data_IF_834966262335
#
_entry.id   IF_834966262335
#
_cell.length_a   1.000
_cell.length_b   1.000
_cell.length_c   1.000
_cell.angle_alpha   90.00
_cell.angle_beta   90.00
_cell.angle_gamma   90.00
#
_symmetry.space_group_name_H-M   'P 1'
#
loop_
_entity.id
_entity.type
_entity.pdbx_description
1 polymer ?
#
# COMPACT_ATOMS: atom_id res chain seq x y z
N UNK A 1 -0.57 -20.40 16.53
CA UNK A 1 -1.12 -19.85 17.26
C UNK A 1 -2.45 -18.70 16.90
N UNK A 2 -3.55 -18.83 17.06
CA UNK A 2 -5.24 -18.36 16.53
C UNK A 2 -4.87 -17.31 16.18
N UNK A 3 -4.85 -17.36 14.84
CA UNK A 3 -5.02 -16.18 13.58
C UNK A 3 -6.54 -15.25 14.25
N UNK A 4 -6.41 -14.09 14.06
CA UNK A 4 -8.07 -13.64 14.41
C UNK A 4 -9.12 -13.53 13.26
N UNK A 5 -10.15 -13.74 13.40
CA UNK A 5 -11.22 -14.02 12.71
C UNK A 5 -11.14 -12.83 11.52
N UNK A 6 -10.90 -11.91 11.75
CA UNK A 6 -10.39 -11.01 9.97
C UNK A 6 -9.08 -10.66 10.03
N UNK A 7 -8.30 -9.66 10.86
CA UNK A 7 -6.85 -9.86 10.62
C UNK A 7 -6.27 -11.15 11.18
N UNK A 8 -5.73 -11.34 9.80
CA UNK A 8 -4.97 -12.89 10.04
C UNK A 8 -4.09 -13.07 8.26
N UNK A 9 -2.95 -13.60 8.16
CA UNK A 9 -2.18 -13.55 7.38
C UNK A 9 -3.14 -13.65 6.23
N UNK A 10 -3.91 -14.45 5.82
CA UNK A 10 -4.46 -14.62 4.38
C UNK A 10 -5.27 -14.00 3.95
N UNK A 11 -4.76 -13.83 2.58
CA UNK A 11 -5.75 -13.23 2.01
C UNK A 11 -7.26 -13.54 1.78
N UNK A 12 -8.24 -12.49 1.34
CA UNK A 12 -9.43 -12.68 0.97
C UNK A 12 -10.26 -13.30 0.01
N UNK A 13 -10.23 -14.24 -0.43
CA UNK A 13 -10.40 -15.03 -1.55
C UNK A 13 -11.86 -15.35 -1.71
N UNK A 14 -12.79 -15.57 -0.72
CA UNK A 14 -14.52 -15.69 -1.38
C UNK A 14 -15.09 -14.82 -0.80
N UNK A 15 -16.33 -14.40 -1.42
CA UNK A 15 -17.43 -13.68 -0.98
C UNK A 15 -17.66 -13.41 0.14
N UNK A 16 -17.75 -14.60 0.95
CA UNK A 16 -18.15 -14.72 2.62
C UNK A 16 -17.02 -13.90 2.98
N UNK A 17 -16.18 -14.41 3.14
CA UNK A 17 -15.04 -13.71 3.73
C UNK A 17 -15.13 -12.26 3.46
N UNK A 18 -15.10 -11.76 2.61
CA UNK A 18 -15.28 -10.23 1.99
C UNK A 18 -16.73 -9.74 2.65
N UNK A 19 -17.72 -10.06 2.76
CA UNK A 19 -19.15 -10.11 3.11
C UNK A 19 -18.90 -9.70 4.86
N UNK A 20 -18.28 -10.48 5.28
CA UNK A 20 -18.12 -10.50 6.74
C UNK A 20 -16.80 -9.41 7.35
N UNK A 21 -15.53 -9.39 6.10
CA UNK A 21 -15.05 -8.52 6.81
C UNK A 21 -15.49 -6.77 6.44
N UNK A 22 -16.44 -6.39 5.51
CA UNK A 22 -16.95 -4.87 5.26
C UNK A 22 -18.00 -5.15 6.53
N UNK A 23 -18.68 -6.62 7.15
CA UNK A 23 -19.63 -6.12 8.21
C UNK A 23 -18.93 -5.71 9.19
N UNK A 24 -17.51 -5.73 9.84
CA UNK A 24 -16.57 -4.93 10.60
C UNK A 24 -16.45 -3.40 9.81
N UNK A 25 -17.20 -2.72 10.24
CA UNK A 25 -17.75 -1.56 9.74
C UNK A 25 -16.58 -0.36 10.10
N UNK A 26 -15.65 0.34 9.51
CA UNK A 26 -14.20 1.17 10.24
C UNK A 26 -13.07 -0.14 10.97
N UNK A 27 -13.33 -1.21 10.38
CA UNK A 27 -12.18 -2.31 11.10
C UNK A 27 -11.63 -2.49 12.97
N UNK A 28 -12.98 -2.16 13.16
CA UNK A 28 -13.15 -1.98 15.09
C UNK A 28 -12.21 -3.34 15.11
N UNK A 29 -13.06 -4.39 14.90
CA UNK A 29 -12.67 -6.17 15.38
C UNK A 29 -11.20 -5.80 14.64
N UNK A 30 -11.12 -5.96 13.20
CA UNK A 30 -9.98 -5.88 12.35
C UNK A 30 -9.01 -5.37 13.43
N UNK A 31 -8.62 -4.08 13.82
CA UNK A 31 -7.73 -3.69 14.41
C UNK A 31 -7.09 -3.90 15.80
N UNK A 32 -8.63 -4.59 16.17
CA UNK A 32 -8.31 -4.99 17.51
C UNK A 32 -7.31 -6.40 17.31
N UNK A 33 -8.16 -7.19 17.19
CA UNK A 33 -7.27 -8.70 16.65
C UNK A 33 -6.27 -8.16 16.06
N UNK A 34 -5.29 -6.74 15.27
CA UNK A 34 -4.42 -6.84 14.70
C UNK A 34 -3.06 -6.72 16.25
N UNK A 35 -3.78 -6.47 16.85
CA UNK A 35 -2.68 -5.68 18.12
C UNK A 35 -2.24 -6.85 18.98
N UNK A 36 -3.24 -8.12 18.51
CA UNK A 36 -2.77 -9.50 19.12
C UNK A 36 -2.21 -10.61 18.09
N UNK A 37 -1.49 -10.02 16.85
CA UNK A 37 -0.97 -10.41 15.72
C UNK A 37 -0.01 -10.92 16.09
N UNK A 38 0.23 -12.44 15.96
CA UNK A 38 1.72 -12.82 15.79
C UNK A 38 2.79 -12.33 14.75
N UNK A 39 4.41 -12.45 15.18
CA UNK A 39 4.91 -12.27 14.24
C UNK A 39 6.00 -13.34 13.90
N UNK A 40 5.47 -14.10 12.66
CA UNK A 40 6.25 -14.94 12.25
C UNK A 40 8.09 -14.14 11.82
N UNK A 41 8.94 -14.45 12.92
CA UNK A 41 10.20 -13.47 12.98
C UNK A 41 11.08 -14.53 12.01
N UNK A 42 10.92 -16.14 12.07
CA UNK A 42 11.76 -16.75 10.72
C UNK A 42 11.41 -16.83 9.83
N UNK A 43 10.24 -16.63 9.40
CA UNK A 43 9.94 -16.19 7.69
C UNK A 43 10.03 -14.67 7.79
N UNK A 44 9.60 -13.93 8.64
CA UNK A 44 10.15 -12.49 7.99
C UNK A 44 11.55 -12.13 7.62
N UNK A 45 12.41 -12.70 8.56
CA UNK A 45 13.91 -12.80 8.21
C UNK A 45 14.84 -13.41 7.11
N UNK A 46 13.95 -14.65 6.94
CA UNK A 46 14.16 -15.31 5.38
C UNK A 46 13.77 -14.97 4.59
N UNK A 47 12.57 -14.17 4.24
CA UNK A 47 11.96 -13.08 3.33
C UNK A 47 13.41 -12.14 2.98
N UNK A 48 13.60 -11.47 4.20
CA UNK A 48 14.49 -9.76 3.79
C UNK A 48 15.69 -11.01 3.38
N UNK A 49 16.39 -11.98 3.89
CA UNK A 49 17.63 -12.52 3.69
C UNK A 49 17.58 -13.36 2.02
N UNK A 50 16.30 -13.22 1.49
CA UNK A 50 16.16 -13.94 0.06
C UNK A 50 15.82 -13.17 -0.95
N UNK A 51 15.08 -11.81 -0.81
CA UNK A 51 14.52 -10.69 -0.99
C UNK A 51 15.08 -9.35 -1.03
N UNK A 52 15.77 -9.14 -0.32
CA UNK A 52 16.60 -7.84 -0.07
C UNK A 52 17.70 -7.29 -0.70
N UNK A 53 18.27 -7.25 -2.30
CA UNK A 53 18.89 -7.13 -3.20
C UNK A 53 19.83 -6.33 -3.09
N UNK A 54 20.86 -6.36 -3.55
CA UNK A 54 22.31 -4.90 -3.33
C UNK A 54 21.70 -4.07 -3.31
N UNK A 55 20.96 -3.39 -4.38
CA UNK A 55 20.64 -2.30 -4.64
C UNK A 55 19.97 -1.91 -3.23
N UNK A 56 18.86 -2.13 -2.49
CA UNK A 56 18.44 -1.20 -1.28
C UNK A 56 19.34 -2.13 -0.22
N UNK A 57 20.30 -2.82 -0.19
CA UNK A 57 21.24 -2.74 0.87
C UNK A 57 21.75 -1.52 0.62
N UNK A 58 22.32 -1.64 -0.27
CA UNK A 58 23.33 -0.46 -0.32
C UNK A 58 22.96 0.81 -0.52
N UNK A 59 20.86 0.92 -0.85
CA UNK A 59 20.57 2.45 -0.21
C UNK A 59 20.28 2.29 1.21
N UNK A 60 20.25 1.05 2.11
CA UNK A 60 19.85 1.42 3.46
C UNK A 60 21.61 1.73 3.72
N UNK A 61 22.71 1.44 3.28
CA UNK A 61 23.98 1.62 3.91
C UNK A 61 24.48 2.91 3.07
N UNK A 62 24.33 3.66 2.22
CA UNK A 62 24.91 5.00 2.11
C UNK A 62 24.32 6.45 2.01
N UNK A 63 22.97 6.05 3.20
CA UNK A 63 22.54 6.84 3.56
C UNK A 63 22.63 7.77 4.64
N UNK A 64 23.02 9.41 3.60
CA UNK A 64 24.50 10.31 4.42
C UNK A 64 23.37 10.88 5.87
N UNK A 65 21.80 10.89 6.03
CA UNK A 65 21.00 11.45 6.86
C UNK A 65 20.88 12.91 6.40
N UNK A 66 21.47 13.22 5.05
CA UNK A 66 21.27 14.93 4.84
C UNK A 66 19.97 15.79 5.06
N UNK A 67 18.90 14.73 5.42
CA UNK A 67 17.63 15.45 4.78
C UNK A 67 16.86 16.12 3.62
N UNK A 68 18.08 15.77 2.74
CA UNK A 68 17.50 16.76 1.67
C UNK A 68 15.90 16.17 0.92
N UNK A 69 16.32 15.05 0.99
CA UNK A 69 14.55 14.25 0.51
C UNK A 69 13.83 14.86 1.36
N UNK A 70 13.64 16.16 2.60
CA UNK A 70 12.47 16.32 3.23
C UNK A 70 11.34 17.37 2.60
N UNK A 71 11.78 18.48 1.89
CA UNK A 71 10.87 19.28 1.36
C UNK A 71 10.39 18.74 0.25
N UNK A 72 10.88 17.02 -0.62
CA UNK A 72 10.55 16.69 -1.84
C UNK A 72 9.57 16.07 -1.38
N UNK A 73 8.81 15.79 0.04
CA UNK A 73 7.68 14.86 0.47
C UNK A 73 6.91 15.84 0.59
N UNK A 74 5.42 15.82 -0.02
CA UNK A 74 3.85 16.49 1.33
C UNK A 74 4.07 16.35 2.21
N UNK A 75 4.20 15.22 2.35
CA UNK A 75 3.79 14.45 3.59
C UNK A 75 4.64 15.15 4.95
N UNK A 76 5.33 15.73 4.46
CA UNK A 76 6.42 16.24 5.22
C UNK A 76 5.77 17.78 5.39
N UNK A 77 5.98 18.02 4.64
CA UNK A 77 5.64 19.72 4.43
C UNK A 77 4.24 19.76 4.92
N UNK A 78 2.98 19.05 4.46
CA UNK A 78 1.71 19.11 5.63
C UNK A 78 1.16 18.85 6.85
N UNK A 79 2.60 17.85 7.35
CA UNK A 79 2.48 17.79 8.59
C UNK A 79 3.53 18.69 9.51
N UNK A 80 3.55 19.34 9.03
CA UNK A 80 4.38 20.85 10.36
C UNK A 80 5.80 20.16 10.48
N UNK A 81 6.13 20.01 9.05
CA UNK A 81 7.89 20.16 8.92
C UNK A 81 7.80 18.51 10.27
N UNK A 82 7.46 17.93 10.47
CA UNK A 82 7.45 16.91 11.60
C UNK A 82 9.30 16.14 10.79
N UNK A 83 10.13 16.25 11.78
CA UNK A 83 11.17 15.17 11.48
C UNK A 83 10.91 13.94 11.09
N UNK A 84 9.75 13.78 11.19
CA UNK A 84 9.97 12.18 11.66
C UNK A 84 9.10 11.43 10.31
N UNK A 85 8.43 12.97 9.60
CA UNK A 85 8.09 12.66 8.20
C UNK A 85 9.01 12.84 7.20
N UNK A 86 10.38 13.07 7.56
CA UNK A 86 11.67 13.06 6.51
C UNK A 86 11.75 11.22 5.66
N UNK A 87 11.53 11.37 4.64
CA UNK A 87 11.49 10.43 4.15
C UNK A 87 12.74 9.15 4.57
N UNK A 88 13.88 10.10 4.40
CA UNK A 88 15.15 9.38 4.87
C UNK A 88 14.89 8.88 6.55
N UNK A 89 14.36 9.29 7.42
CA UNK A 89 14.01 9.22 8.64
C UNK A 89 13.27 7.50 8.39
N UNK A 90 11.81 8.12 7.77
CA UNK A 90 11.02 7.13 8.04
C UNK A 90 11.34 5.41 7.43
N UNK A 91 12.11 5.47 5.99
CA UNK A 91 12.90 4.35 5.73
C UNK A 91 14.20 3.27 6.97
N UNK A 92 14.75 4.34 7.27
CA UNK A 92 15.34 4.10 8.45
C UNK A 92 15.06 3.41 9.69
N UNK A 93 14.07 3.86 9.88
CA UNK A 93 13.12 3.83 11.00
C UNK A 93 12.15 2.41 10.96
N UNK A 94 11.99 1.97 9.87
CA UNK A 94 11.16 1.09 9.45
C UNK A 94 12.37 -0.38 8.73
N UNK A 95 12.31 0.08 7.39
CA UNK A 95 13.29 -1.20 6.54
C UNK A 95 14.42 -1.34 7.31
N UNK A 96 15.21 -0.37 7.92
CA UNK A 96 16.41 -0.47 8.42
C UNK A 96 16.74 -1.08 9.42
N UNK A 97 15.58 -0.55 10.40
CA UNK A 97 15.49 -1.19 11.99
C UNK A 97 14.87 -2.97 11.83
N UNK A 98 14.04 -3.00 11.06
CA UNK A 98 13.83 -4.13 10.25
C UNK A 98 14.91 -5.47 10.11
N UNK A 99 16.04 -4.74 8.93
CA UNK A 99 17.46 -5.02 8.89
C UNK A 99 18.06 -5.33 10.42
N UNK A 100 18.53 -4.42 10.70
CA UNK A 100 19.61 -4.54 11.75
C UNK A 100 19.05 -5.24 12.74
N UNK A 101 17.55 -5.60 13.12
CA UNK A 101 17.15 -6.24 14.07
C UNK A 101 17.47 -7.72 13.99
N UNK A 102 17.33 -8.09 12.29
CA UNK A 102 17.33 -9.36 12.07
C UNK A 102 15.71 -9.82 11.92
N UNK A 103 14.57 -9.13 11.77
CA UNK A 103 13.53 -9.51 11.57
C UNK A 103 12.96 -9.59 13.42
N UNK A 104 13.79 -9.95 14.23
CA UNK A 104 13.21 -9.61 15.87
C UNK A 104 12.50 -8.51 16.15
N UNK A 105 11.06 -8.36 15.89
CA UNK A 105 10.66 -7.14 16.12
C UNK A 105 9.00 -7.18 16.87
N UNK A 106 8.86 -6.30 17.94
CA UNK A 106 7.71 -6.83 18.15
C UNK A 106 5.80 -5.99 17.89
N UNK A 107 5.09 -6.49 18.05
CA UNK A 107 3.79 -6.39 17.32
C UNK A 107 3.95 -5.22 17.07
N UNK A 108 4.02 -4.29 18.42
CA UNK A 108 4.08 -2.21 18.55
C UNK A 108 4.89 -2.20 17.31
N UNK A 109 5.63 -2.39 16.97
CA UNK A 109 6.89 -1.81 15.82
C UNK A 109 6.29 -2.36 14.36
N UNK A 110 5.71 -3.27 14.60
CA UNK A 110 4.92 -3.94 12.99
C UNK A 110 3.68 -2.56 12.67
N UNK A 111 2.88 -2.41 13.92
CA UNK A 111 2.17 -1.17 13.26
C UNK A 111 2.40 0.00 13.07
N UNK A 112 3.69 0.29 13.69
CA UNK A 112 4.48 1.79 13.17
C UNK A 112 4.94 1.33 12.31
N UNK A 113 5.42 0.20 11.45
CA UNK A 113 5.87 -0.01 10.34
C UNK A 113 4.77 0.14 8.87
N UNK A 114 4.06 -0.48 9.59
CA UNK A 114 2.52 -0.80 8.32
C UNK A 114 1.97 1.05 8.13
N UNK A 115 1.76 1.18 9.62
CA UNK A 115 1.12 3.00 9.52
C UNK A 115 2.02 3.92 8.74
N UNK A 116 3.12 3.71 8.85
CA UNK A 116 4.62 4.63 8.33
C UNK A 116 4.25 4.35 6.81
N UNK A 117 4.17 2.99 6.60
CA UNK A 117 4.35 2.63 4.93
C UNK A 117 2.86 2.60 4.39
N UNK A 118 1.65 2.90 4.84
CA UNK A 118 0.34 3.03 4.18
C UNK A 118 -0.12 4.59 4.43
N UNK A 119 -0.20 5.21 5.67
CA UNK A 119 0.01 5.71 5.38
C UNK A 119 0.66 7.34 5.88
N UNK A 120 1.50 7.50 5.95
CA UNK A 120 3.02 8.26 5.91
C UNK A 120 3.95 8.64 4.75
N UNK A 121 3.51 6.95 3.39
CA UNK A 121 4.16 7.00 2.36
C UNK A 121 3.33 6.84 1.11
N UNK A 122 3.13 7.84 -0.10
CA UNK A 122 2.78 7.19 -1.47
C UNK A 122 3.31 6.23 -2.33
N UNK A 123 4.58 5.71 -2.19
CA UNK A 123 5.57 5.94 -3.10
C UNK A 123 5.24 6.93 -4.57
N UNK A 124 5.10 7.71 -4.18
CA UNK A 124 5.29 8.89 -5.50
C UNK A 124 6.98 9.08 -6.28
N UNK A 125 8.14 8.46 -5.89
CA UNK A 125 9.15 8.44 -5.74
C UNK A 125 9.80 9.91 -6.24
N UNK A 126 9.18 10.71 -5.57
CA UNK A 126 9.80 12.11 -5.39
C UNK A 126 10.89 12.45 -4.58
N UNK A 127 10.80 11.88 -3.34
CA UNK A 127 12.04 11.84 -2.72
C UNK A 127 13.20 10.75 -3.45
N UNK A 128 12.93 10.26 -4.74
CA UNK A 128 14.66 9.62 -4.83
C UNK A 128 15.36 10.46 -5.95
N UNK A 129 13.86 11.28 -6.55
CA UNK A 129 14.71 12.52 -7.50
C UNK A 129 15.21 13.28 -6.88
N UNK A 130 15.10 13.88 -5.59
CA UNK A 130 15.96 14.74 -4.54
C UNK A 130 17.26 14.40 -3.93
N UNK A 131 17.53 12.84 -3.81
CA UNK A 131 18.52 11.98 -3.42
C UNK A 131 19.78 12.46 -4.14
N UNK A 132 20.57 13.38 -3.40
CA UNK A 132 22.12 13.17 -3.70
C UNK A 132 22.70 11.91 -4.05
N UNK A 133 22.37 10.52 -3.23
CA UNK A 133 22.73 9.98 -3.72
C UNK A 133 22.22 8.79 -4.20
N UNK A 134 20.80 9.29 -4.97
CA UNK A 134 19.77 8.43 -5.49
C UNK A 134 19.09 7.45 -5.24
N UNK A 135 18.92 7.89 -3.80
CA UNK A 135 18.55 6.62 -2.85
C UNK A 135 16.59 6.62 -3.66
N UNK A 136 16.30 5.39 -3.88
CA UNK A 136 14.68 5.80 -4.26
C UNK A 136 13.84 5.15 -3.00
N UNK A 137 13.30 5.89 -2.00
CA UNK A 137 12.63 5.27 -0.95
C UNK A 137 11.48 4.74 -1.15
N UNK A 138 10.51 5.40 -2.09
CA UNK A 138 8.73 4.86 -2.64
C UNK A 138 9.14 3.31 -2.87
N UNK A 139 10.16 3.02 -4.25
CA UNK A 139 10.39 1.26 -4.24
C UNK A 139 10.72 0.75 -2.63
N UNK A 140 11.70 1.30 -1.50
CA UNK A 140 11.88 0.31 -0.81
C UNK A 140 10.56 0.61 0.18
N UNK A 141 9.95 1.44 0.03
CA UNK A 141 8.45 0.99 0.26
C UNK A 141 7.39 0.29 -0.33
N UNK A 142 7.56 0.13 -1.40
CA UNK A 142 7.00 -1.28 -1.79
C UNK A 142 7.12 -2.40 -1.27
N UNK A 143 8.70 -2.65 -1.17
CA UNK A 143 9.30 -3.84 -0.30
C UNK A 143 8.43 -3.59 0.89
N UNK A 144 8.69 -2.55 1.43
CA UNK A 144 8.34 -2.80 3.31
C UNK A 144 6.88 -3.41 3.06
N UNK A 145 5.68 -2.53 2.49
CA UNK A 145 4.35 -3.01 2.35
C UNK A 145 3.99 -4.81 2.15
N UNK A 146 4.88 -5.29 1.16
CA UNK A 146 5.40 -6.74 0.95
C UNK A 146 5.31 -7.35 2.16
N UNK A 147 7.03 -7.06 2.85
CA UNK A 147 6.84 -7.71 4.53
C UNK A 147 5.60 -7.41 5.31
N UNK A 148 4.90 -6.55 5.55
CA UNK A 148 3.76 -5.99 6.17
C UNK A 148 2.90 -6.96 5.65
N UNK A 149 2.52 -7.02 4.39
CA UNK A 149 1.56 -8.17 3.84
C UNK A 149 1.71 -9.51 4.30
N UNK A 150 2.66 -9.96 4.34
CA UNK A 150 3.27 -11.54 4.35
C UNK A 150 3.15 -11.93 5.89
N UNK A 151 3.29 -10.54 6.83
CA UNK A 151 3.04 -10.93 8.54
C UNK A 151 1.62 -10.56 8.64
N UNK A 152 0.53 -10.11 7.78
CA UNK A 152 -1.15 -9.96 8.12
C UNK A 152 -0.86 -8.29 8.67
N UNK A 153 -0.25 -7.62 8.81
CA UNK A 153 0.01 -6.20 9.05
C UNK A 153 -0.58 -4.98 7.86
N UNK A 154 -1.62 -5.64 6.99
CA UNK A 154 -2.60 -4.55 6.29
C UNK A 154 -3.63 -3.88 6.58
N UNK A 155 -3.68 -2.57 6.01
CA UNK A 155 -4.63 -1.75 6.30
C UNK A 155 -6.02 -2.20 6.30
N UNK A 156 -7.32 -2.36 7.28
CA UNK A 156 -8.26 -2.92 6.87
C UNK A 156 -9.38 -2.53 5.40
N UNK A 157 -8.96 -1.38 4.84
CA UNK A 157 -9.57 -0.70 4.11
C UNK A 157 -8.69 -1.23 2.33
N UNK A 158 -7.31 -1.66 2.81
CA UNK A 158 -6.72 -2.23 1.95
C UNK A 158 -6.61 -4.03 1.44
N UNK A 159 -6.94 -4.34 3.07
CA UNK A 159 -7.74 -6.33 3.10
C UNK A 159 -8.73 -5.96 1.92
N UNK A 160 -9.66 -5.42 2.58
CA UNK A 160 -10.85 -5.05 2.08
C UNK A 160 -10.81 -4.84 0.17
N UNK A 161 -10.00 -3.89 -0.56
CA UNK A 161 -9.96 -3.31 -1.75
C UNK A 161 -9.09 -4.95 -2.54
N UNK A 162 -8.24 -5.23 -1.90
CA UNK A 162 -7.57 -6.65 -2.42
C UNK A 162 -8.21 -7.68 -2.25
N UNK A 163 -9.37 -7.62 -1.45
CA UNK A 163 -10.45 -9.03 -1.41
C UNK A 163 -11.55 -8.60 -2.69
N UNK A 164 -12.19 -7.53 -2.87
CA UNK A 164 -13.00 -6.99 -3.83
C UNK A 164 -12.24 -7.55 -5.67
N UNK A 165 -10.91 -6.77 -5.79
CA UNK A 165 -10.30 -7.69 -6.96
C UNK A 165 -10.22 -8.91 -6.90
N UNK A 166 -10.18 -9.72 -5.89
CA UNK A 166 -10.11 -11.04 -6.51
C UNK A 166 -11.27 -11.99 -6.54
N UNK A 167 -12.20 -11.57 -5.70
CA UNK A 167 -13.98 -12.06 -5.79
C UNK A 167 -14.66 -11.29 -7.19
N UNK A 168 -14.43 -10.07 -7.49
CA UNK A 168 -15.66 -9.74 -8.23
C UNK A 168 -14.53 -9.40 -9.47
N UNK A 169 -13.56 -9.25 -9.58
CA UNK A 169 -12.36 -8.37 -10.92
C UNK A 169 -12.59 -7.26 -10.46
N UNK A 170 -13.37 -6.51 -9.83
CA UNK A 170 -13.50 -5.03 -9.92
C UNK A 170 -12.98 -4.27 -8.31
N UNK A 171 -13.12 -2.86 -8.48
CA UNK A 171 -12.73 -2.50 -6.76
C UNK A 171 -14.04 -2.13 -6.07
N UNK A 172 -15.29 -2.64 -6.70
CA UNK A 172 -16.12 -1.96 -5.71
C UNK A 172 -17.40 -2.91 -6.04
N UNK A 173 -17.27 -4.00 -6.60
CA UNK A 173 -17.93 -4.90 -7.31
C UNK A 173 -19.03 -4.42 -8.16
N UNK A 174 -18.38 -2.99 -9.13
CA UNK A 174 -18.79 -2.30 -10.23
C UNK A 174 -19.05 -3.72 -11.18
N UNK A 175 -20.54 -3.62 -11.80
CA UNK A 175 -20.81 -4.81 -12.46
C UNK A 175 -20.41 -4.79 -14.22
N UNK A 176 -20.41 -4.98 -15.32
CA UNK A 176 -20.04 -4.58 -16.37
C UNK A 176 -21.02 -3.68 -17.05
N UNK A 177 -22.49 -3.81 -16.62
CA UNK A 177 -23.30 -3.19 -16.65
C UNK A 177 -23.51 -1.95 -16.53
N UNK A 178 -23.62 -1.36 -14.84
CA UNK A 178 -23.08 -0.73 -14.51
C UNK A 178 -21.99 0.51 -15.13
N UNK A 179 -20.78 -0.60 -15.00
CA UNK A 179 -19.35 0.38 -15.85
C UNK A 179 -19.99 1.33 -17.20
N UNK A 180 -20.96 0.52 -18.19
CA UNK A 180 -21.12 0.73 -19.26
C UNK A 180 -22.19 2.01 -18.95
N UNK A 181 -23.45 1.58 -18.03
CA UNK A 181 -24.69 2.90 -17.69
C UNK A 181 -23.94 3.79 -17.49
N UNK A 182 -22.24 3.74 -16.75
CA UNK A 182 -21.61 4.89 -16.31
C UNK A 182 -21.53 5.53 -17.28
N UNK A 183 -20.59 5.11 -18.29
CA UNK A 183 -20.45 5.92 -19.39
C UNK A 183 -21.36 6.40 -20.57
N UNK A 184 -22.87 5.98 -20.52
CA UNK A 184 -23.99 6.93 -21.02
C UNK A 184 -24.39 7.61 -20.25
N UNK A 185 -23.87 7.66 -19.00
CA UNK A 185 -24.73 8.90 -18.39
C UNK A 185 -23.70 10.17 -18.20
N UNK A 186 -22.36 10.33 -18.35
CA UNK A 186 -21.00 10.59 -18.23
C UNK A 186 -21.31 11.21 -20.08
N UNK A 187 -21.69 10.43 -21.49
CA UNK A 187 -21.61 11.50 -22.38
C UNK A 187 -23.20 11.85 -22.40
N UNK A 188 -24.25 11.78 -21.84
CA UNK A 188 -25.13 12.62 -21.39
C UNK A 188 -25.04 13.96 -20.77
N UNK A 189 -24.44 13.90 -19.63
CA UNK A 189 -24.02 14.97 -18.80
C UNK A 189 -23.14 16.54 -19.41
N UNK A 190 -22.05 15.67 -20.31
CA UNK A 190 -20.90 16.20 -20.80
C UNK A 190 -21.50 16.51 -22.38
N UNK A 191 -22.74 16.63 -23.04
CA UNK A 191 -23.03 16.59 -24.11
C UNK A 191 -23.30 18.32 -25.23
N UNK A 192 -23.15 19.27 -23.71
CA UNK A 192 -23.49 20.72 -23.56
C UNK A 192 -21.99 21.32 -23.94
N UNK A 193 -21.40 20.71 -22.82
CA UNK A 193 -19.41 20.57 -23.25
C UNK A 193 -18.93 20.33 -24.39
N UNK A 194 -19.17 19.33 -24.56
CA UNK A 194 -18.75 18.18 -25.81
C UNK A 194 -19.38 17.71 -26.79
N UNK A 195 -20.25 18.89 -27.69
CA UNK A 195 -20.90 17.80 -28.38
C UNK A 195 -21.11 16.53 -29.40
N UNK A 196 -21.34 15.91 -29.02
CA UNK A 196 -20.87 14.69 -30.10
C UNK A 196 -19.98 13.31 -29.40
N UNK A 197 -19.48 13.95 -28.11
CA UNK A 197 -18.87 13.04 -27.21
C UNK A 197 -19.23 11.20 -27.77
N UNK A 198 -18.28 10.26 -27.82
CA UNK A 198 -18.99 9.28 -27.33
C UNK A 198 -17.82 8.29 -26.73
N UNK A 199 -18.11 7.34 -26.33
CA UNK A 199 -17.10 6.38 -25.22
C UNK A 199 -17.60 4.89 -25.58
N UNK A 200 -17.04 4.58 -26.93
CA UNK A 200 -17.39 3.30 -27.20
C UNK A 200 -16.42 2.18 -26.06
N UNK A 201 -17.33 1.45 -25.87
CA UNK A 201 -16.70 0.37 -25.09
C UNK A 201 -16.84 -0.80 -25.86
N UNK A 202 -15.34 -2.08 -26.04
CA UNK A 202 -14.99 -2.86 -26.39
C UNK A 202 -15.28 -2.46 -28.40
N UNK A 203 -14.69 -1.49 -28.72
CA UNK A 203 -14.73 -0.92 -29.73
C UNK A 203 -13.72 -1.88 -30.56
N UNK A 204 -14.14 -3.07 -31.87
CA UNK A 204 -12.98 -3.31 -32.21
C UNK A 204 -12.51 -2.32 -33.20
N UNK A 205 -10.77 -2.50 -33.22
CA UNK A 205 -10.09 -1.77 -34.02
C UNK A 205 -10.01 -0.13 -33.34
N UNK A 206 -10.03 0.23 -32.16
CA UNK A 206 -10.24 1.11 -31.17
C UNK A 206 -8.21 1.63 -31.55
N UNK A 207 -8.32 2.56 -32.45
CA UNK A 207 -6.44 3.81 -32.12
C UNK A 207 -6.46 3.17 -31.11
N UNK A 208 -6.93 3.72 -29.82
CA UNK A 208 -6.55 3.85 -28.29
C UNK A 208 -7.57 3.11 -27.49
N UNK A 209 -6.59 2.22 -26.37
CA UNK A 209 -7.46 1.27 -25.39
C UNK A 209 -6.92 2.15 -24.26
N UNK A 210 -7.95 2.51 -23.42
CA UNK A 210 -8.14 2.94 -22.12
C UNK A 210 -8.90 1.82 -21.32
N UNK A 211 -7.85 1.04 -20.33
CA UNK A 211 -8.37 0.00 -19.82
C UNK A 211 -7.98 0.62 -18.01
#
# INVERSE_FOLDING_TARGET
>A
MPEGKFCNKKPVETEEELKALLGDTGGKQYYEEMKSLDIDHELLWKTIQNTLKSRMKTWLEICAHCGMCADSCFLYLINDQDPRQVPAYKIQSTLGELVKRKGKVDNEFMHMVMETAWAKCTCCNRCGMYCPHGIDMGIMFGYVRGLCYQQGFVPWEMKIGAGMHRVYRAQMDVTDEDFVETFEWMVEEYEEDYPGLEVPVDKEGADILYT
#
